data_IF_441033782115
#
_entry.id   IF_441033782115
#
_cell.length_a   1.000
_cell.length_b   1.000
_cell.length_c   1.000
_cell.angle_alpha   90.00
_cell.angle_beta   90.00
_cell.angle_gamma   90.00
#
_symmetry.space_group_name_H-M   'P 1'
#
loop_
_entity.id
_entity.type
_entity.pdbx_description
1 polymer ?
#
# COMPACT_ATOMS: atom_id res chain seq x y z
N UNK A 1 -60.43 44.30 -55.14
CA UNK A 1 -58.73 44.85 -55.25
C UNK A 1 -58.41 44.45 -53.98
N UNK A 2 -57.99 43.14 -53.69
CA UNK A 2 -56.54 43.00 -53.26
C UNK A 2 -55.91 43.43 -51.95
N UNK A 3 -56.09 42.61 -50.90
CA UNK A 3 -55.58 42.43 -49.81
C UNK A 3 -54.21 41.81 -49.61
N UNK A 4 -53.74 42.64 -49.85
CA UNK A 4 -51.86 42.14 -49.56
C UNK A 4 -51.71 41.23 -48.49
N UNK A 5 -51.53 40.34 -48.99
CA UNK A 5 -50.91 38.74 -48.04
C UNK A 5 -49.73 39.28 -47.76
N UNK A 6 -49.52 39.02 -46.65
CA UNK A 6 -47.89 38.92 -46.16
C UNK A 6 -47.42 37.60 -46.04
N UNK A 7 -45.35 37.82 -46.17
CA UNK A 7 -45.02 36.27 -46.86
C UNK A 7 -45.28 35.79 -45.61
N UNK A 8 -45.74 34.51 -45.84
CA UNK A 8 -45.54 33.80 -44.90
C UNK A 8 -44.47 32.63 -44.61
N UNK A 9 -43.81 32.78 -44.01
CA UNK A 9 -42.63 31.56 -43.24
C UNK A 9 -43.13 30.43 -44.13
N UNK A 10 -41.82 30.12 -44.75
CA UNK A 10 -42.12 28.34 -45.33
C UNK A 10 -41.56 27.75 -44.49
N UNK A 11 -42.68 26.49 -44.64
CA UNK A 11 -42.67 25.35 -43.26
C UNK A 11 -41.27 24.91 -43.11
N UNK A 12 -40.26 25.25 -44.40
CA UNK A 12 -38.96 24.61 -43.68
C UNK A 12 -38.07 25.64 -43.11
N UNK A 13 -38.51 27.05 -43.35
CA UNK A 13 -37.81 27.49 -42.23
C UNK A 13 -37.96 27.29 -41.06
N UNK A 14 -39.27 27.27 -40.22
CA UNK A 14 -39.98 26.60 -39.28
C UNK A 14 -39.01 25.25 -38.53
N UNK A 15 -38.89 24.28 -39.30
CA UNK A 15 -38.47 23.15 -38.93
C UNK A 15 -36.95 23.49 -38.82
N UNK A 16 -36.20 24.36 -39.34
CA UNK A 16 -34.68 24.51 -39.84
C UNK A 16 -34.92 25.34 -38.01
N UNK A 17 -35.07 26.34 -37.47
CA UNK A 17 -35.35 27.15 -36.72
C UNK A 17 -35.65 26.17 -35.47
N UNK A 18 -36.22 25.40 -35.50
CA UNK A 18 -36.29 24.31 -34.38
C UNK A 18 -35.42 23.60 -34.10
N UNK A 19 -34.70 22.87 -35.30
CA UNK A 19 -33.71 21.99 -34.84
C UNK A 19 -32.32 22.72 -34.55
N UNK A 20 -32.07 24.22 -34.78
CA UNK A 20 -31.06 24.68 -34.66
C UNK A 20 -31.69 24.92 -33.06
N UNK A 21 -32.57 25.64 -32.34
CA UNK A 21 -33.01 25.83 -30.92
C UNK A 21 -32.57 24.20 -30.12
N UNK A 22 -33.14 23.40 -30.52
CA UNK A 22 -33.00 21.91 -30.19
C UNK A 22 -31.50 21.43 -29.82
N UNK A 23 -30.53 22.32 -30.59
CA UNK A 23 -28.79 21.73 -30.93
C UNK A 23 -28.49 22.73 -29.73
N UNK A 24 -28.96 24.19 -29.75
CA UNK A 24 -28.68 24.71 -29.11
C UNK A 24 -28.62 24.75 -27.17
N UNK A 25 -29.67 24.44 -26.91
CA UNK A 25 -30.37 23.67 -26.04
C UNK A 25 -29.74 22.54 -25.50
N UNK A 26 -29.70 21.76 -26.15
CA UNK A 26 -28.50 20.08 -25.79
C UNK A 26 -27.11 20.45 -25.41
N UNK A 27 -26.21 21.48 -26.43
CA UNK A 27 -25.25 22.39 -26.09
C UNK A 27 -25.24 23.03 -24.95
N UNK A 28 -26.35 23.62 -24.46
CA UNK A 28 -26.10 24.55 -23.17
C UNK A 28 -26.27 23.76 -22.16
N UNK A 29 -27.35 22.35 -22.05
CA UNK A 29 -27.50 21.28 -21.32
C UNK A 29 -26.03 20.42 -20.92
N UNK A 30 -25.74 20.12 -22.01
CA UNK A 30 -24.21 19.35 -22.12
C UNK A 30 -22.85 20.04 -21.40
N UNK A 31 -23.00 21.24 -21.27
CA UNK A 31 -21.82 22.15 -20.81
C UNK A 31 -22.32 22.33 -19.43
N UNK A 32 -23.68 22.59 -19.35
CA UNK A 32 -23.74 22.50 -17.65
C UNK A 32 -23.54 21.57 -16.84
N UNK A 33 -23.66 20.33 -17.75
CA UNK A 33 -23.63 19.22 -16.71
C UNK A 33 -22.00 18.79 -16.34
N UNK A 34 -20.98 19.08 -18.08
CA UNK A 34 -19.99 19.03 -17.49
C UNK A 34 -19.36 20.22 -16.72
N UNK A 35 -19.52 21.04 -16.65
CA UNK A 35 -19.24 22.10 -15.33
C UNK A 35 -19.93 21.49 -13.73
N UNK A 36 -21.25 21.38 -13.97
CA UNK A 36 -21.66 20.45 -12.50
C UNK A 36 -20.64 19.07 -11.76
N UNK A 37 -20.05 17.92 -13.00
CA UNK A 37 -19.21 17.34 -12.73
C UNK A 37 -18.04 17.66 -12.31
N UNK A 38 -17.15 18.92 -12.79
CA UNK A 38 -16.16 19.11 -12.57
C UNK A 38 -16.05 20.14 -11.53
N UNK A 39 -17.28 20.83 -10.76
CA UNK A 39 -17.00 21.39 -9.54
C UNK A 39 -17.34 20.37 -8.66
N UNK A 40 -17.26 19.18 -8.65
CA UNK A 40 -17.50 18.15 -7.48
C UNK A 40 -15.98 18.48 -6.68
N UNK A 41 -16.01 18.92 -5.53
CA UNK A 41 -14.76 18.85 -4.55
C UNK A 41 -14.06 17.48 -4.56
N UNK A 42 -13.37 17.11 -5.56
CA UNK A 42 -12.30 15.64 -4.65
C UNK A 42 -12.18 15.71 -3.12
N UNK A 43 -12.49 14.76 -2.75
CA UNK A 43 -12.66 14.58 -1.39
C UNK A 43 -11.15 14.16 -1.43
N UNK A 44 -9.64 14.10 -0.86
CA UNK A 44 -8.83 14.01 -0.69
C UNK A 44 -9.12 13.01 0.87
N UNK A 45 -8.73 11.78 0.67
CA UNK A 45 -8.60 11.32 1.78
C UNK A 45 -7.47 11.57 2.38
N UNK A 46 -7.10 12.57 3.76
CA UNK A 46 -6.41 13.04 4.05
C UNK A 46 -6.18 11.95 4.55
N UNK A 47 -4.53 11.51 5.27
CA UNK A 47 -4.07 10.75 5.84
C UNK A 47 -3.74 11.52 7.64
N UNK A 48 -4.16 11.01 8.88
CA UNK A 48 -3.95 11.82 9.43
C UNK A 48 -1.99 11.79 10.07
N UNK A 49 -1.52 10.89 9.89
CA UNK A 49 0.00 10.90 9.87
C UNK A 49 0.75 10.35 8.81
N UNK A 50 1.20 11.13 7.97
CA UNK A 50 2.28 10.60 6.97
C UNK A 50 3.75 10.47 7.50
N UNK A 51 3.93 8.77 7.20
CA UNK A 51 5.30 8.72 7.42
C UNK A 51 6.38 8.79 6.28
N UNK A 52 7.66 9.35 6.23
CA UNK A 52 8.54 8.73 5.41
C UNK A 52 8.95 7.49 4.93
N UNK A 53 8.53 6.28 4.69
CA UNK A 53 8.84 4.97 4.50
C UNK A 53 7.23 4.19 4.81
N UNK A 54 7.44 2.50 4.30
CA UNK A 54 6.96 1.44 4.76
C UNK A 54 7.62 0.56 5.12
N UNK A 55 9.11 0.75 5.30
CA UNK A 55 9.25 -0.21 6.26
C UNK A 55 10.86 0.69 7.18
N UNK A 56 11.28 0.02 7.67
CA UNK A 56 12.23 0.64 8.41
C UNK A 56 13.57 -0.01 8.71
N UNK A 57 15.01 -0.28 7.42
CA UNK A 57 16.33 -1.12 7.49
C UNK A 57 17.20 -0.76 9.02
N UNK A 58 17.40 -1.66 10.02
CA UNK A 58 18.10 -1.20 10.94
C UNK A 58 19.06 -2.42 10.47
N UNK A 59 20.47 -1.29 10.22
CA UNK A 59 21.86 -2.02 10.52
C UNK A 59 22.37 -2.42 11.43
N UNK A 60 23.21 -3.10 11.55
CA UNK A 60 23.21 -3.79 13.08
C UNK A 60 24.86 -2.97 13.57
N UNK A 61 25.68 -2.12 12.39
CA UNK A 61 26.15 -1.05 13.02
C UNK A 61 25.92 0.07 13.48
N UNK A 62 24.62 -0.19 13.23
CA UNK A 62 23.87 1.88 13.92
C UNK A 62 23.59 1.50 15.01
N UNK A 63 23.40 2.48 15.99
CA UNK A 63 23.22 2.47 17.14
C UNK A 63 22.15 2.98 17.27
N UNK A 64 21.26 3.69 15.85
CA UNK A 64 20.33 4.25 15.89
C UNK A 64 19.80 4.16 14.61
N UNK A 65 18.40 4.25 14.50
CA UNK A 65 17.67 4.69 13.46
C UNK A 65 16.63 5.54 13.34
N UNK A 66 16.29 6.41 12.01
CA UNK A 66 15.87 7.43 12.53
C UNK A 66 14.14 7.48 11.53
N UNK A 67 12.92 7.61 12.09
CA UNK A 67 11.34 7.75 11.11
C UNK A 67 11.25 9.01 11.24
N UNK A 68 10.68 9.89 10.44
CA UNK A 68 10.10 11.14 10.42
C UNK A 68 8.11 10.72 10.17
N UNK A 69 7.61 11.18 11.03
CA UNK A 69 6.32 11.62 11.01
C UNK A 69 5.48 13.14 10.92
N UNK A 70 4.66 13.11 10.17
CA UNK A 70 4.24 14.40 10.33
C UNK A 70 2.32 14.28 10.19
N UNK A 71 2.48 15.22 11.42
CA UNK A 71 0.58 15.16 11.10
C UNK A 71 -0.31 16.04 10.09
N UNK A 72 -1.01 15.49 9.10
CA UNK A 72 -1.26 16.17 7.72
C UNK A 72 -3.16 16.65 8.14
N UNK A 73 -3.47 16.20 9.19
CA UNK A 73 -4.56 16.67 9.39
C UNK A 73 -4.49 18.03 9.97
N UNK A 74 -6.21 18.48 10.51
CA UNK A 74 -6.41 19.54 10.50
C UNK A 74 -7.01 19.42 12.59
N UNK A 75 -6.12 18.47 12.82
CA UNK A 75 -6.05 18.16 14.63
C UNK A 75 -5.71 17.48 15.10
N UNK A 76 -4.65 17.91 16.14
CA UNK A 76 -3.64 17.61 17.05
C UNK A 76 -4.03 15.83 17.33
N UNK A 77 -3.21 15.35 16.90
CA UNK A 77 -3.47 13.74 17.47
C UNK A 77 -2.42 12.81 18.80
N UNK A 78 -2.95 12.47 19.33
CA UNK A 78 -2.20 11.24 20.67
C UNK A 78 -1.04 10.43 20.01
N UNK A 79 -0.20 9.91 19.52
CA UNK A 79 0.69 9.23 19.02
C UNK A 79 1.70 8.34 19.90
N UNK A 80 1.10 7.05 19.98
CA UNK A 80 2.07 6.28 20.34
C UNK A 80 2.91 5.50 19.67
N UNK A 81 4.37 4.98 20.22
CA UNK A 81 5.18 4.29 19.40
C UNK A 81 5.60 2.78 20.22
N UNK A 82 5.92 2.33 19.34
CA UNK A 82 7.09 0.92 19.74
C UNK A 82 7.10 -0.49 19.22
N UNK A 83 7.73 -1.15 19.89
CA UNK A 83 8.39 -2.02 18.73
C UNK A 83 7.78 -3.12 19.34
N UNK A 84 7.50 -4.51 18.39
CA UNK A 84 7.30 -5.72 18.59
C UNK A 84 7.51 -7.09 17.95
N UNK A 85 7.69 -7.91 18.60
CA UNK A 85 8.10 -9.37 17.59
C UNK A 85 6.72 -10.02 16.71
N UNK A 86 5.72 -9.34 17.76
CA UNK A 86 4.42 -10.33 16.92
C UNK A 86 3.63 -9.93 15.80
N UNK A 87 3.27 -10.88 14.69
CA UNK A 87 2.48 -10.70 14.06
C UNK A 87 1.04 -9.75 14.35
N UNK A 88 0.43 -9.72 15.09
CA UNK A 88 -0.65 -9.45 15.84
C UNK A 88 -1.48 -8.47 16.36
N UNK A 89 -0.35 -7.21 16.03
CA UNK A 89 -0.80 -5.70 16.51
C UNK A 89 -1.65 -5.44 18.01
N UNK A 90 -1.08 -6.38 19.08
CA UNK A 90 -1.38 -5.92 19.72
C UNK A 90 -0.08 -6.24 21.09
N UNK A 91 0.15 -4.68 21.61
CA UNK A 91 1.17 -4.39 22.92
C UNK A 91 1.06 -5.36 23.59
N UNK A 92 1.82 -6.54 23.25
CA UNK A 92 2.49 -7.78 24.61
C UNK A 92 3.14 -6.58 25.55
N UNK A 93 2.38 -7.37 26.72
CA UNK A 93 3.05 -6.55 28.13
C UNK A 93 4.64 -6.86 28.45
N UNK A 94 4.78 -7.99 27.77
CA UNK A 94 6.52 -8.04 27.28
C UNK A 94 7.15 -7.62 25.55
N UNK A 95 7.45 -6.76 25.82
CA UNK A 95 8.07 -6.19 24.47
C UNK A 95 9.03 -7.57 23.87
N UNK A 96 8.68 -8.51 23.59
CA UNK A 96 9.73 -9.36 22.81
C UNK A 96 10.51 -8.96 21.72
N UNK A 97 10.83 -7.44 21.54
CA UNK A 97 11.74 -6.94 20.63
C UNK A 97 12.77 -6.55 21.21
N UNK A 98 13.78 -6.28 21.10
CA UNK A 98 15.39 -6.11 21.62
C UNK A 98 15.30 -4.18 20.88
N UNK A 99 14.61 -3.70 20.53
CA UNK A 99 13.94 -2.22 20.13
C UNK A 99 13.66 -1.55 21.05
N UNK A 100 14.26 -0.27 21.50
CA UNK A 100 13.36 0.60 21.79
C UNK A 100 13.18 1.98 21.01
N UNK A 101 11.66 2.48 20.90
CA UNK A 101 11.10 3.41 20.08
C UNK A 101 11.25 4.83 21.07
N UNK A 102 11.78 5.80 21.20
CA UNK A 102 11.68 7.66 21.57
C UNK A 102 11.26 8.49 20.76
N UNK A 103 10.47 9.59 21.16
CA UNK A 103 9.40 9.23 22.24
C UNK A 103 8.68 8.37 21.77
N UNK A 104 8.22 7.91 23.23
CA UNK A 104 7.19 6.44 23.11
C UNK A 104 5.65 6.84 22.56
N UNK A 105 5.34 8.14 23.40
CA UNK A 105 4.33 8.73 23.45
C UNK A 105 4.09 9.98 23.36
N UNK A 106 3.38 10.66 22.62
CA UNK A 106 3.51 12.27 22.41
C UNK A 106 2.51 12.91 21.75
N UNK A 107 1.72 14.14 21.88
CA UNK A 107 0.93 14.81 21.11
C UNK A 107 1.89 15.56 19.69
N UNK A 108 1.10 15.01 18.76
CA UNK A 108 1.34 16.08 17.33
C UNK A 108 0.49 16.87 16.93
N UNK A 109 0.72 18.24 16.80
CA UNK A 109 -0.16 19.34 16.38
C UNK A 109 -0.63 19.41 15.13
N UNK A 110 -0.93 19.90 14.24
CA UNK A 110 -1.33 20.35 12.97
C UNK A 110 -0.47 20.85 11.89
N UNK A 111 0.14 19.94 11.32
CA UNK A 111 1.75 20.80 10.34
C UNK A 111 2.67 20.41 11.11
N UNK A 112 2.61 19.52 12.11
CA UNK A 112 4.10 19.93 12.68
C UNK A 112 4.07 18.15 12.68
N UNK A 113 5.90 18.04 12.63
CA UNK A 113 6.70 16.74 12.40
C UNK A 113 7.07 16.59 13.68
N UNK A 114 7.21 15.20 13.51
CA UNK A 114 8.35 14.50 14.77
C UNK A 114 9.02 13.46 14.22
N UNK A 115 10.31 13.68 14.97
CA UNK A 115 11.10 12.08 14.73
C UNK A 115 11.25 11.51 15.46
N UNK A 116 10.77 9.66 15.35
CA UNK A 116 11.36 8.73 16.35
C UNK A 116 12.65 8.31 16.19
N UNK A 117 13.33 7.90 17.17
CA UNK A 117 14.50 7.29 17.20
C UNK A 117 14.19 5.68 17.96
N UNK A 118 14.32 4.93 16.80
CA UNK A 118 14.51 3.48 17.39
C UNK A 118 16.11 3.14 17.69
N UNK A 119 16.29 2.31 18.85
CA UNK A 119 17.45 2.48 19.60
C UNK A 119 17.52 0.71 20.01
N UNK A 120 18.26 -0.11 19.45
CA UNK A 120 19.03 -1.25 19.84
C UNK A 120 19.47 -1.46 21.18
N UNK A 121 18.50 -2.05 22.45
CA UNK A 121 18.63 -1.93 23.66
C UNK A 121 19.34 -3.37 24.17
N UNK A 122 19.11 -4.19 23.17
CA UNK A 122 19.33 -5.79 23.54
C UNK A 122 20.16 -6.33 22.39
N UNK A 123 21.05 -7.59 22.38
CA UNK A 123 21.42 -8.23 21.10
C UNK A 123 20.69 -8.54 20.58
N UNK A 124 20.73 -9.12 19.61
CA UNK A 124 20.12 -9.83 18.66
C UNK A 124 20.65 -11.25 18.16
N UNK A 125 19.98 -12.12 18.71
CA UNK A 125 20.68 -13.72 18.66
C UNK A 125 20.83 -14.27 17.17
N UNK A 126 19.96 -13.91 15.91
CA UNK A 126 20.39 -14.35 14.85
C UNK A 126 21.69 -13.40 14.28
N UNK A 127 22.56 -13.87 14.07
CA UNK A 127 24.17 -12.68 13.21
C UNK A 127 24.06 -13.14 11.53
N UNK A 128 23.37 -14.08 11.82
CA UNK A 128 24.26 -15.29 9.98
C UNK A 128 22.30 -14.92 9.28
N UNK A 129 21.55 -14.17 9.24
CA UNK A 129 20.27 -13.60 8.73
C UNK A 129 19.21 -12.65 9.36
N UNK A 130 18.94 -12.10 8.48
CA UNK A 130 17.50 -11.23 8.46
C UNK A 130 16.86 -11.32 9.72
N UNK A 131 16.58 -10.97 10.48
CA UNK A 131 15.54 -11.21 11.90
C UNK A 131 14.27 -9.86 11.22
N UNK A 132 12.84 -10.17 11.93
CA UNK A 132 11.96 -9.24 11.39
C UNK A 132 11.18 -8.61 13.02
N UNK A 133 11.04 -7.75 12.86
CA UNK A 133 10.26 -7.23 13.93
C UNK A 133 9.18 -5.93 13.34
N UNK A 134 8.58 -5.72 13.77
CA UNK A 134 7.59 -4.74 13.96
C UNK A 134 7.46 -3.24 14.56
N UNK A 135 7.21 -2.09 13.43
CA UNK A 135 7.56 -0.72 14.34
C UNK A 135 5.72 -0.65 14.43
N UNK A 136 5.17 -0.24 15.33
CA UNK A 136 3.54 0.39 16.08
C UNK A 136 3.75 1.49 16.15
N UNK A 137 2.70 2.35 15.41
CA UNK A 137 2.36 3.87 15.24
C UNK A 137 0.96 3.72 15.42
N UNK A 138 0.47 3.90 16.44
CA UNK A 138 -0.89 4.04 16.94
C UNK A 138 -1.12 5.49 16.89
N UNK A 139 -2.56 6.25 16.28
CA UNK A 139 -2.58 7.36 16.28
C UNK A 139 -3.97 7.58 16.81
N UNK A 140 -4.35 8.43 18.30
CA UNK A 140 -5.07 8.25 19.06
C UNK A 140 -5.44 10.38 18.82
N UNK A 141 -6.85 10.31 17.60
CA UNK A 141 -7.50 11.74 17.86
C UNK A 141 -8.30 12.08 18.53
N UNK A 142 -8.49 13.73 19.27
CA UNK A 142 -9.25 13.97 20.37
C UNK A 142 -10.80 13.64 20.36
N UNK A 143 -11.01 13.81 21.13
CA UNK A 143 -12.80 13.33 21.50
C UNK A 143 -13.36 14.54 20.83
N UNK A 144 -14.23 14.31 20.08
CA UNK A 144 -15.52 15.37 19.51
C UNK A 144 -16.27 15.71 20.58
N UNK A 145 -16.06 17.29 20.63
CA UNK A 145 -17.23 17.92 21.62
C UNK A 145 -18.69 17.84 21.31
N UNK A 146 -19.84 17.09 22.06
CA UNK A 146 -21.38 17.79 22.10
C UNK A 146 -21.93 16.30 21.67
N UNK A 147 -21.07 15.32 21.08
CA UNK A 147 -22.50 13.83 20.64
C UNK A 147 -22.61 12.67 21.42
N UNK A 148 -23.70 12.53 21.84
CA UNK A 148 -23.71 11.36 22.60
C UNK A 148 -23.68 10.14 22.67
N UNK A 149 -23.45 10.02 20.84
CA UNK A 149 -23.37 8.68 20.15
C UNK A 149 -22.23 8.44 19.42
N UNK A 150 -21.22 7.99 19.53
CA UNK A 150 -20.04 8.41 19.16
C UNK A 150 -19.11 6.79 18.63
N UNK A 151 -18.76 6.36 17.07
CA UNK A 151 -17.55 5.78 16.95
C UNK A 151 -16.18 6.40 16.55
N UNK A 152 -15.40 5.98 17.48
CA UNK A 152 -13.76 6.48 17.15
C UNK A 152 -12.51 6.22 16.94
N UNK A 153 -12.25 6.04 15.57
CA UNK A 153 -11.24 5.45 15.09
C UNK A 153 -9.97 5.56 15.27
N UNK A 154 -9.06 4.80 15.81
CA UNK A 154 -7.66 5.68 16.14
C UNK A 154 -7.36 4.34 15.05
N UNK A 155 -5.98 4.75 14.59
CA UNK A 155 -5.16 4.03 13.21
C UNK A 155 -4.17 3.57 14.14
N UNK A 156 -3.91 2.30 13.70
CA UNK A 156 -2.37 1.64 14.27
C UNK A 156 -1.80 1.06 12.54
N UNK A 157 -0.83 2.42 12.37
CA UNK A 157 0.26 2.12 11.40
C UNK A 157 1.26 0.57 12.07
N UNK A 158 1.32 -0.17 11.02
CA UNK A 158 2.69 -1.59 11.68
C UNK A 158 3.49 -1.23 10.33
N UNK A 159 4.78 -1.21 10.38
CA UNK A 159 5.83 -1.23 9.51
C UNK A 159 6.69 -2.76 10.38
N UNK A 160 7.12 -2.97 8.89
CA UNK A 160 8.22 -4.27 9.02
C UNK A 160 9.74 -3.09 9.71
N UNK A 161 9.75 -3.70 10.65
CA UNK A 161 11.68 -3.77 11.18
C UNK A 161 12.51 -4.66 10.61
N UNK A 162 12.88 -4.84 9.68
CA UNK A 162 14.36 -5.27 9.53
C UNK A 162 15.64 -5.36 10.25
N UNK A 163 15.84 -6.04 10.62
CA UNK A 163 17.41 -5.86 11.72
C UNK A 163 18.21 -7.04 10.36
N UNK A 164 19.04 -6.08 10.31
CA UNK A 164 20.16 -6.67 9.21
C UNK A 164 22.02 -6.63 10.10
N UNK A 165 21.97 -7.66 10.30
CA UNK A 165 23.64 -8.25 10.68
C UNK A 165 25.25 -8.14 9.83
N UNK A 166 25.89 -7.59 10.01
CA UNK A 166 26.87 -7.24 9.29
C UNK A 166 27.55 -8.32 8.74
N UNK A 167 27.96 -8.36 7.30
CA UNK A 167 28.03 -9.01 6.63
C UNK A 167 27.78 -10.20 6.22
N UNK A 168 25.97 -10.10 5.57
CA UNK A 168 25.36 -11.15 4.91
C UNK A 168 25.97 -11.12 3.66
N UNK A 169 25.50 -12.99 3.39
CA UNK A 169 26.04 -12.99 2.15
C UNK A 169 24.81 -12.32 1.25
N UNK A 170 25.43 -11.53 -0.43
CA UNK A 170 24.31 -11.87 -1.03
C UNK A 170 23.47 -10.52 -0.83
N UNK A 171 22.71 -9.92 -1.67
CA UNK A 171 22.57 -8.46 -1.21
C UNK A 171 20.82 -8.46 -1.15
N UNK A 172 19.82 -7.83 -0.61
CA UNK A 172 18.40 -7.43 -0.38
C UNK A 172 17.96 -7.80 -1.96
N UNK A 173 18.46 -6.78 -3.10
CA UNK A 173 18.10 -7.19 -4.52
C UNK A 173 17.95 -8.13 -4.99
N UNK A 174 19.23 -8.91 -4.35
CA UNK A 174 19.24 -10.12 -5.16
C UNK A 174 19.08 -11.47 -5.04
N UNK A 175 18.36 -11.44 -3.64
CA UNK A 175 17.15 -11.86 -2.52
C UNK A 175 15.71 -12.45 -3.78
N UNK A 176 15.36 -11.09 -3.88
CA UNK A 176 14.02 -11.30 -4.67
C UNK A 176 14.59 -11.86 -6.40
N UNK A 177 15.55 -11.74 -6.83
CA UNK A 177 15.50 -12.62 -7.99
C UNK A 177 15.79 -13.97 -8.10
N UNK A 178 16.29 -14.26 -7.14
CA UNK A 178 17.10 -15.67 -6.90
C UNK A 178 15.71 -16.49 -6.07
N UNK A 179 14.65 -16.09 -5.66
CA UNK A 179 13.52 -17.00 -5.49
C UNK A 179 13.38 -17.87 -6.35
N UNK A 180 13.34 -19.18 -5.73
CA UNK A 180 12.87 -20.45 -6.45
C UNK A 180 11.57 -21.00 -6.66
N UNK A 181 10.83 -20.82 -7.55
CA UNK A 181 9.44 -21.25 -7.71
C UNK A 181 9.58 -23.01 -8.30
N UNK A 182 8.23 -23.41 -7.75
CA UNK A 182 8.42 -24.97 -9.01
C UNK A 182 6.36 -25.28 -8.33
N UNK A 183 6.05 -26.32 -9.06
CA UNK A 183 4.89 -26.84 -9.02
C UNK A 183 4.62 -28.13 -8.67
N UNK A 184 4.44 -28.15 -7.16
CA UNK A 184 4.08 -28.99 -6.21
C UNK A 184 2.74 -30.13 -6.87
N UNK A 185 2.93 -31.63 -7.17
CA UNK A 185 1.70 -32.07 -7.44
C UNK A 185 1.10 -32.06 -6.17
N UNK A 186 -0.38 -32.41 -6.14
CA UNK A 186 -0.90 -32.50 -4.75
C UNK A 186 -2.57 -32.93 -5.34
N UNK A 187 -3.34 -33.17 -4.55
CA UNK A 187 -4.85 -32.35 -4.14
C UNK A 187 -5.43 -31.80 -5.03
N UNK A 188 -4.85 -30.38 -4.72
CA UNK A 188 -4.68 -29.05 -5.61
C UNK A 188 -3.22 -28.90 -5.54
N UNK A 189 -2.99 -28.47 -7.09
CA UNK A 189 -2.08 -28.38 -7.41
C UNK A 189 -1.23 -26.50 -6.68
N UNK A 190 0.05 -26.95 -6.05
CA UNK A 190 0.51 -25.79 -5.52
C UNK A 190 1.38 -25.12 -6.26
N UNK A 191 1.44 -23.89 -6.45
CA UNK A 191 2.89 -22.63 -6.43
C UNK A 191 3.53 -22.75 -5.25
N UNK A 192 4.82 -23.69 -4.80
CA UNK A 192 6.05 -23.17 -4.09
C UNK A 192 6.70 -22.33 -4.62
N UNK A 193 7.31 -21.26 -3.46
CA UNK A 193 8.52 -20.76 -3.45
C UNK A 193 9.35 -20.69 -2.33
N UNK A 194 10.88 -21.05 -2.50
CA UNK A 194 11.63 -20.80 -1.83
C UNK A 194 12.91 -19.44 -1.62
N UNK A 195 12.98 -19.34 -0.98
CA UNK A 195 13.82 -18.37 -0.30
C UNK A 195 15.41 -18.58 0.27
N UNK A 196 16.12 -19.03 -0.48
CA UNK A 196 17.21 -19.44 -0.30
C UNK A 196 18.35 -18.54 0.71
N UNK A 197 17.58 -17.17 0.54
CA UNK A 197 18.34 -16.21 0.82
C UNK A 197 18.60 -15.97 2.42
N UNK A 198 19.45 -15.14 2.73
CA UNK A 198 19.76 -14.63 4.36
C UNK A 198 18.59 -13.44 4.47
N UNK A 199 18.04 -12.82 3.55
CA UNK A 199 17.11 -12.05 3.91
C UNK A 199 15.61 -11.86 3.81
N UNK A 200 14.93 -11.26 4.45
CA UNK A 200 13.43 -11.49 4.12
C UNK A 200 12.99 -10.83 2.09
N UNK A 201 12.26 -11.66 1.70
CA UNK A 201 11.61 -11.20 0.29
C UNK A 201 10.28 -11.07 0.79
N UNK A 202 9.67 -9.24 1.20
CA UNK A 202 8.56 -8.92 1.10
C UNK A 202 7.78 -8.83 -0.37
N UNK A 203 7.08 -10.44 -0.76
CA UNK A 203 6.06 -10.53 -1.87
C UNK A 203 4.39 -9.66 -1.61
N UNK A 204 4.06 -8.89 -2.65
CA UNK A 204 2.89 -8.38 -2.62
C UNK A 204 1.85 -9.12 -3.68
N UNK A 205 2.59 -10.10 -4.49
CA UNK A 205 1.45 -10.46 -5.51
C UNK A 205 2.15 -11.45 -6.63
N UNK A 206 1.48 -11.58 -7.48
CA UNK A 206 1.57 -12.50 -8.54
C UNK A 206 0.83 -13.12 -9.59
N UNK A 207 1.12 -13.02 -10.99
CA UNK A 207 -0.03 -13.30 -12.27
C UNK A 207 1.09 -14.00 -13.11
N UNK A 208 -0.27 -15.08 -13.79
CA UNK A 208 0.45 -15.61 -15.02
C UNK A 208 0.51 -15.14 -16.46
N UNK A 209 0.51 -13.80 -16.30
CA UNK A 209 0.54 -12.80 -17.46
C UNK A 209 1.06 -11.17 -16.72
N UNK A 210 1.76 -10.28 -17.66
CA UNK A 210 2.37 -9.38 -17.34
C UNK A 210 1.25 -8.28 -16.72
N UNK A 211 1.44 -8.04 -15.54
CA UNK A 211 0.57 -7.21 -14.67
C UNK A 211 -0.18 -6.41 -15.94
N UNK A 212 -1.51 -5.89 -15.54
CA UNK A 212 -1.81 -5.19 -16.21
C UNK A 212 -3.36 -4.48 -15.89
N UNK A 213 -3.52 -4.71 -14.14
CA UNK A 213 -4.81 -4.36 -13.14
C UNK A 213 -5.06 -4.75 -11.79
N UNK A 214 -4.81 -6.25 -12.14
CA UNK A 214 -4.89 -7.23 -11.01
C UNK A 214 -3.98 -8.62 -10.49
N UNK A 215 -3.72 -9.13 -9.27
CA UNK A 215 -2.99 -10.09 -9.28
C UNK A 215 -3.74 -11.26 -8.97
N UNK A 216 -3.74 -12.15 -10.00
CA UNK A 216 -4.35 -13.01 -9.48
C UNK A 216 -4.10 -14.14 -8.15
N UNK A 217 -2.98 -13.95 -7.68
CA UNK A 217 -2.01 -14.64 -6.59
C UNK A 217 -2.00 -13.52 -5.49
N UNK A 218 -2.50 -13.88 -4.06
CA UNK A 218 -2.27 -13.14 -3.26
C UNK A 218 -0.80 -13.80 -2.79
N UNK A 219 0.44 -13.39 -2.54
CA UNK A 219 1.50 -13.80 -1.95
C UNK A 219 1.84 -12.93 -0.88
N UNK A 220 2.58 -14.25 0.24
CA UNK A 220 2.93 -13.21 1.69
C UNK A 220 4.89 -13.36 1.38
N UNK A 221 5.00 -12.47 2.53
CA UNK A 221 6.56 -12.60 2.47
C UNK A 221 7.28 -13.52 3.03
N UNK A 222 8.31 -14.12 2.24
CA UNK A 222 9.56 -15.48 2.66
C UNK A 222 10.47 -14.63 3.77
N UNK A 223 10.23 -15.67 4.58
CA UNK A 223 11.61 -15.63 5.69
C UNK A 223 12.88 -16.00 5.38
N UNK A 224 13.86 -15.32 5.72
CA UNK A 224 15.51 -16.23 5.17
C UNK A 224 15.43 -18.11 5.26
N UNK A 225 15.61 -18.67 4.40
CA UNK A 225 15.55 -19.56 4.49
C UNK A 225 14.20 -20.52 4.74
N UNK A 226 13.34 -20.33 4.07
CA UNK A 226 12.12 -20.37 4.51
C UNK A 226 11.18 -20.84 3.07
N UNK A 227 9.69 -21.46 2.97
CA UNK A 227 9.23 -22.20 1.74
C UNK A 227 7.88 -21.28 1.99
N UNK A 228 7.41 -20.66 0.90
CA UNK A 228 5.65 -20.72 1.30
C UNK A 228 5.17 -21.42 0.00
N UNK A 229 3.65 -21.59 0.17
CA UNK A 229 3.14 -22.43 -0.81
C UNK A 229 1.67 -22.05 -0.53
N UNK A 230 1.22 -21.91 -2.33
CA UNK A 230 -0.16 -21.41 -2.46
C UNK A 230 -1.01 -22.47 -3.55
N UNK A 231 -2.20 -22.58 -2.70
CA UNK A 231 -3.17 -23.32 -3.83
C UNK A 231 -3.70 -22.60 -5.23
N UNK A 232 -3.55 -23.08 -5.94
CA UNK A 232 -4.12 -23.16 -7.18
C UNK A 232 -4.93 -23.54 -7.79
N UNK A 233 -5.92 -22.44 -8.25
CA UNK A 233 -7.45 -23.01 -8.48
C UNK A 233 -7.41 -23.78 -10.59
N UNK A 234 -5.84 -23.74 -10.85
CA UNK A 234 -5.98 -23.51 -12.31
C UNK A 234 -4.93 -24.09 -12.72
N UNK A 235 -4.43 -24.55 -13.42
CA UNK A 235 -2.80 -25.41 -13.91
C UNK A 235 -2.56 -24.02 -15.08
N UNK A 236 -1.46 -23.74 -14.80
CA UNK A 236 -0.72 -22.93 -15.97
C UNK A 236 -0.32 -23.92 -17.00
N UNK A 237 -0.17 -23.21 -17.88
CA UNK A 237 -0.10 -23.90 -19.02
C UNK A 237 1.80 -24.37 -18.76
N UNK A 238 1.91 -25.23 -19.81
CA UNK A 238 3.43 -25.92 -19.50
C UNK A 238 4.72 -24.35 -20.15
N UNK A 239 5.69 -24.12 -19.27
CA UNK A 239 6.39 -23.18 -20.10
C UNK A 239 6.04 -21.52 -19.37
N UNK A 240 4.52 -21.90 -18.94
CA UNK A 240 4.00 -20.40 -18.62
C UNK A 240 5.13 -19.74 -17.25
N UNK A 241 5.44 -18.33 -17.57
CA UNK A 241 5.87 -17.16 -16.54
C UNK A 241 5.00 -16.80 -15.58
N UNK A 242 5.48 -17.25 -14.90
CA UNK A 242 5.03 -16.30 -13.19
C UNK A 242 5.46 -15.15 -13.19
N UNK A 243 4.84 -13.80 -13.51
CA UNK A 243 5.15 -12.43 -13.25
C UNK A 243 4.88 -11.97 -11.59
N UNK A 244 5.86 -11.77 -10.82
CA UNK A 244 6.03 -11.79 -9.34
C UNK A 244 6.15 -10.18 -9.04
N UNK A 245 5.41 -9.65 -8.12
CA UNK A 245 6.30 -8.23 -7.51
C UNK A 245 6.41 -8.27 -5.90
N UNK A 246 7.55 -7.83 -5.56
CA UNK A 246 8.26 -7.61 -4.44
C UNK A 246 8.39 -6.41 -4.03
N UNK A 247 8.65 -5.89 -2.72
CA UNK A 247 8.58 -4.31 -2.14
C UNK A 247 10.40 -4.57 -1.77
N UNK A 248 11.33 -3.42 -2.36
CA UNK A 248 12.73 -3.65 -1.76
C UNK A 248 13.10 -2.67 -0.53
N UNK A 249 14.07 -2.15 -0.33
CA UNK A 249 14.38 -2.15 1.09
C UNK A 249 13.66 -0.39 1.04
N UNK A 250 13.79 0.06 0.07
CA UNK A 250 13.36 1.55 -0.04
C UNK A 250 12.11 1.56 -0.71
N UNK A 251 11.16 0.60 -0.19
CA UNK A 251 9.40 0.70 -0.22
C UNK A 251 9.23 0.66 -1.82
N UNK A 252 9.88 0.77 -2.59
CA UNK A 252 9.61 0.43 -4.51
C UNK A 252 9.14 -0.64 -5.03
N UNK A 253 8.57 -1.04 -5.53
CA UNK A 253 7.59 -1.95 -6.13
C UNK A 253 8.65 -2.69 -7.23
N UNK A 254 8.92 -3.39 -7.02
CA UNK A 254 10.03 -4.23 -8.07
C UNK A 254 9.48 -5.60 -8.57
N UNK A 255 9.39 -5.35 -10.12
CA UNK A 255 8.36 -6.73 -10.88
C UNK A 255 10.04 -7.31 -11.28
N UNK A 256 8.96 -8.73 -11.03
CA UNK A 256 10.27 -9.78 -11.74
C UNK A 256 9.73 -10.66 -12.18
N UNK A 257 9.96 -12.00 -13.24
CA UNK A 257 9.44 -12.69 -14.04
C UNK A 257 10.46 -14.07 -14.19
N UNK A 258 9.37 -15.34 -13.89
CA UNK A 258 10.28 -16.55 -12.99
C UNK A 258 9.23 -17.38 -14.60
N UNK A 259 10.46 -18.80 -14.64
CA UNK A 259 9.02 -19.71 -15.18
C UNK A 259 9.51 -20.88 -13.86
N UNK A 260 8.08 -21.22 -13.48
CA UNK A 260 8.10 -22.01 -12.00
C UNK A 260 8.46 -23.88 -12.91
N UNK A 261 9.50 -24.52 -11.96
CA UNK A 261 9.79 -25.49 -12.80
C UNK A 261 8.59 -26.41 -12.71
N UNK A 262 8.69 -27.79 -13.09
CA UNK A 262 7.85 -28.54 -13.09
C UNK A 262 8.37 -29.89 -11.84
N UNK A 263 8.07 -30.04 -11.13
CA UNK A 263 8.62 -31.82 -10.80
C UNK A 263 8.08 -32.73 -11.37
#
# INVERSE_FOLDING_TARGET
MTAIEGPGASPFAMRAWQRLVIHALGLGLSLCLALMIAALPGHKAEASITINGTRVIYQEVQREQTLRLENQDSVPVLVQAWADRHAGGRPARDAESPFLVTPSVFRLDPGESQTLRILRIRDVERSDQESLYWLNIKEVPPLPQGTTNRLQLGILTRLKLFYRPTGLAGEPGDAIANLQWHLAPGPDLRLVCDNPSNYHVSLIGGAWRQFSDHDDLSLDMLAPHSEASWSLQTRPAPGSSLWYRAINDYGAVVVREAIPDTE
#
